data_IF_838082229056
#
_entry.id   IF_838082229056
#
_cell.length_a   1.000
_cell.length_b   1.000
_cell.length_c   1.000
_cell.angle_alpha   90.00
_cell.angle_beta   90.00
_cell.angle_gamma   90.00
#
_symmetry.space_group_name_H-M   'P 1'
#
loop_
_entity.id
_entity.type
_entity.pdbx_description
1 polymer ?
#
# COMPACT_ATOMS: atom_id res chain seq x y z
N UNK A 1 17.34 23.25 21.89
CA UNK A 1 16.10 21.77 22.25
C UNK A 1 15.39 21.04 20.77
N UNK A 2 15.94 20.81 19.55
CA UNK A 2 15.84 20.24 18.66
C UNK A 2 16.43 19.00 17.58
N UNK A 3 16.96 18.49 19.01
CA UNK A 3 18.14 17.26 18.09
C UNK A 3 17.74 16.11 18.75
N UNK A 4 16.85 16.26 19.76
CA UNK A 4 15.98 14.75 20.50
C UNK A 4 15.05 13.83 19.23
N UNK A 5 14.63 14.58 18.30
CA UNK A 5 13.38 13.80 17.11
C UNK A 5 13.67 14.03 16.10
N UNK A 6 15.02 14.60 15.49
CA UNK A 6 15.13 14.31 14.42
C UNK A 6 16.29 12.87 13.82
N UNK A 7 15.24 11.85 13.31
CA UNK A 7 17.20 11.15 12.66
C UNK A 7 17.38 11.43 11.65
N UNK A 8 18.70 12.37 11.62
CA UNK A 8 19.02 12.87 10.18
C UNK A 8 19.19 11.81 9.73
N UNK A 9 18.68 11.04 8.59
CA UNK A 9 18.91 10.51 7.59
C UNK A 9 19.79 10.56 6.80
N UNK A 10 20.58 10.94 7.02
CA UNK A 10 22.06 11.71 5.68
C UNK A 10 22.94 10.81 5.73
N UNK A 11 22.56 9.98 5.56
CA UNK A 11 23.69 8.72 5.72
C UNK A 11 24.26 9.00 3.89
N UNK A 12 25.25 9.89 4.13
CA UNK A 12 26.45 9.91 2.87
C UNK A 12 27.17 9.02 2.54
N UNK A 13 26.84 7.73 3.28
CA UNK A 13 27.98 6.51 2.99
C UNK A 13 26.58 5.67 1.83
N UNK A 14 25.78 5.78 1.88
CA UNK A 14 24.74 5.45 0.42
C UNK A 14 25.75 5.52 -0.80
N UNK A 15 26.35 6.76 -0.89
CA UNK A 15 26.96 7.45 -2.47
C UNK A 15 27.85 6.46 -3.01
N UNK A 16 28.45 5.46 -1.77
CA UNK A 16 29.23 4.77 -2.50
C UNK A 16 29.09 3.60 -2.85
N UNK A 17 27.85 3.13 -2.05
CA UNK A 17 27.11 1.87 -2.08
C UNK A 17 26.69 1.40 -3.85
N UNK A 18 26.01 2.46 -4.15
CA UNK A 18 25.67 2.20 -5.57
C UNK A 18 26.25 2.22 -7.25
N UNK A 19 26.50 1.56 -7.91
CA UNK A 19 27.45 1.17 -9.02
C UNK A 19 27.50 2.70 -9.80
N UNK A 20 28.17 2.75 -10.44
CA UNK A 20 28.25 4.12 -11.15
C UNK A 20 27.22 4.28 -12.33
N UNK A 21 26.82 2.94 -12.94
CA UNK A 21 25.39 2.89 -13.84
C UNK A 21 23.96 3.50 -12.98
N UNK A 22 24.06 3.00 -11.83
CA UNK A 22 22.37 3.18 -11.15
C UNK A 22 22.55 4.52 -10.56
N UNK A 23 24.01 5.64 -10.33
CA UNK A 23 24.19 6.68 -9.72
C UNK A 23 23.81 7.58 -10.72
N UNK A 24 24.12 7.44 -12.44
CA UNK A 24 23.77 7.76 -13.41
C UNK A 24 22.70 8.12 -13.95
N UNK A 25 21.82 6.81 -13.71
CA UNK A 25 20.01 6.91 -14.01
C UNK A 25 19.69 7.44 -12.74
N UNK A 26 20.02 7.38 -11.47
CA UNK A 26 19.35 8.42 -10.81
C UNK A 26 19.65 9.61 -11.00
N UNK A 27 20.76 10.38 -11.59
CA UNK A 27 21.03 11.69 -11.29
C UNK A 27 20.01 11.98 -13.26
N UNK A 28 20.01 11.23 -14.03
CA UNK A 28 18.80 11.78 -15.28
C UNK A 28 17.68 11.03 -14.87
N UNK A 29 17.13 10.83 -13.54
CA UNK A 29 15.96 11.07 -13.16
C UNK A 29 15.56 12.49 -12.24
N UNK A 30 16.27 12.31 -11.32
CA UNK A 30 16.69 13.90 -11.09
C UNK A 30 16.38 14.72 -11.46
N UNK A 31 17.15 15.11 -12.96
CA UNK A 31 17.12 16.11 -14.09
C UNK A 31 15.90 16.06 -14.30
N UNK A 32 15.14 14.95 -14.93
CA UNK A 32 14.05 15.21 -15.76
C UNK A 32 13.04 15.79 -14.96
N UNK A 33 13.11 15.25 -13.00
CA UNK A 33 12.16 16.15 -11.91
C UNK A 33 12.29 17.23 -11.85
N UNK A 34 13.38 17.89 -11.92
CA UNK A 34 13.58 19.34 -11.68
C UNK A 34 12.60 19.97 -13.12
N UNK A 35 12.90 19.52 -13.96
CA UNK A 35 12.06 20.30 -15.39
C UNK A 35 10.72 20.03 -15.42
N UNK A 36 10.11 18.72 -14.70
CA UNK A 36 8.75 18.58 -14.47
C UNK A 36 8.46 19.11 -13.50
N UNK A 37 8.73 19.93 -12.25
CA UNK A 37 8.72 20.92 -11.20
C UNK A 37 8.68 22.28 -11.50
N UNK A 38 9.92 22.48 -12.62
CA UNK A 38 10.06 23.99 -13.12
C UNK A 38 8.52 24.08 -14.17
N UNK A 39 8.12 23.51 -14.90
CA UNK A 39 6.58 23.60 -15.23
C UNK A 39 5.81 23.88 -14.64
N UNK A 40 5.11 22.44 -13.50
CA UNK A 40 4.21 23.09 -12.75
C UNK A 40 4.52 24.01 -12.13
N UNK A 41 5.45 24.54 -11.47
CA UNK A 41 5.44 26.30 -10.67
C UNK A 41 5.39 27.35 -11.36
N UNK A 42 5.22 26.93 -13.07
CA UNK A 42 4.98 27.78 -14.21
C UNK A 42 3.27 28.08 -14.69
N UNK A 43 3.06 26.36 -14.00
CA UNK A 43 1.05 26.56 -14.08
C UNK A 43 1.08 25.83 -15.40
N UNK A 44 1.97 24.64 -15.85
CA UNK A 44 2.11 24.33 -17.28
C UNK A 44 2.05 22.33 -17.37
N UNK A 45 0.99 21.76 -16.57
CA UNK A 45 1.07 20.97 -16.08
C UNK A 45 0.81 19.73 -17.13
N UNK A 46 0.55 19.93 -17.90
CA UNK A 46 0.75 19.42 -19.77
C UNK A 46 2.15 18.98 -20.09
N UNK A 47 2.82 20.28 -20.08
CA UNK A 47 3.86 20.05 -20.13
C UNK A 47 5.54 19.55 -19.32
N UNK A 48 5.20 19.28 -18.08
CA UNK A 48 5.37 18.84 -16.87
C UNK A 48 5.34 17.76 -17.18
N UNK A 49 4.36 16.92 -17.78
CA UNK A 49 3.59 15.04 -17.76
C UNK A 49 4.80 14.38 -18.39
N UNK A 50 5.27 14.92 -19.66
CA UNK A 50 6.55 14.30 -20.73
C UNK A 50 7.54 13.84 -19.18
N UNK A 51 8.02 14.78 -18.98
CA UNK A 51 9.76 14.84 -18.32
C UNK A 51 8.97 14.00 -16.58
N UNK A 52 7.87 14.07 -15.88
CA UNK A 52 7.66 13.17 -15.29
C UNK A 52 7.75 11.64 -15.80
N UNK A 53 7.74 11.74 -16.57
CA UNK A 53 6.99 9.73 -17.55
C UNK A 53 8.46 9.44 -17.78
N UNK A 54 9.56 10.42 -17.89
CA UNK A 54 11.18 9.97 -18.25
C UNK A 54 11.65 9.68 -16.80
N UNK A 55 11.38 10.65 -16.01
CA UNK A 55 12.00 10.34 -15.06
C UNK A 55 11.31 8.67 -14.38
N UNK A 56 10.00 8.55 -14.48
CA UNK A 56 9.69 7.48 -13.91
C UNK A 56 10.10 6.12 -14.44
N UNK A 57 10.34 6.62 -15.91
CA UNK A 57 11.13 5.53 -16.51
C UNK A 57 12.61 4.96 -15.96
N UNK A 58 13.26 6.27 -15.37
CA UNK A 58 14.77 5.57 -15.46
C UNK A 58 14.23 5.01 -13.92
N UNK A 59 13.51 5.54 -12.81
CA UNK A 59 13.91 4.96 -11.99
C UNK A 59 13.35 3.20 -11.79
N UNK A 60 12.31 3.28 -12.98
CA UNK A 60 12.20 1.72 -12.90
C UNK A 60 13.28 0.83 -13.58
N UNK A 61 14.42 1.88 -14.24
CA UNK A 61 15.31 0.90 -14.53
C UNK A 61 16.19 0.60 -13.68
N UNK A 62 16.36 1.51 -12.80
CA UNK A 62 16.83 1.05 -11.19
C UNK A 62 16.28 0.50 -10.64
N UNK A 63 15.21 0.20 -10.27
CA UNK A 63 14.55 -1.03 -10.23
C UNK A 63 14.63 -2.41 -10.17
N UNK A 64 14.32 -2.14 -11.69
CA UNK A 64 15.25 -3.57 -12.20
C UNK A 64 16.34 -3.79 -12.12
N UNK A 65 17.23 -3.19 -12.07
CA UNK A 65 19.19 -3.22 -12.06
C UNK A 65 19.11 -4.06 -10.57
N UNK A 66 18.47 -3.33 -9.73
CA UNK A 66 18.63 -3.61 -8.13
C UNK A 66 17.72 -4.75 -7.80
N UNK A 67 16.83 -5.50 -8.58
CA UNK A 67 16.39 -6.99 -8.53
C UNK A 67 17.56 -7.84 -8.61
N UNK A 68 18.16 -8.03 -7.34
CA UNK A 68 18.61 -9.36 -7.05
C UNK A 68 17.29 -10.36 -7.14
N UNK A 69 16.91 -11.43 -8.25
CA UNK A 69 16.05 -12.15 -8.08
C UNK A 69 16.23 -13.42 -7.06
N UNK A 70 16.66 -12.79 -5.93
CA UNK A 70 16.34 -14.40 -4.83
C UNK A 70 15.09 -15.20 -4.88
N UNK A 71 15.76 -15.74 -5.82
CA UNK A 71 14.54 -16.87 -6.38
C UNK A 71 14.27 -17.36 -4.77
N UNK A 72 13.07 -17.10 -4.17
CA UNK A 72 12.23 -17.26 -2.91
C UNK A 72 12.44 -18.94 -3.19
N UNK A 73 13.36 -19.68 -2.67
CA UNK A 73 13.44 -20.91 -2.11
C UNK A 73 12.73 -21.06 -0.83
N UNK A 74 11.48 -21.04 -1.32
CA UNK A 74 10.43 -21.86 -0.05
C UNK A 74 11.16 -23.16 0.57
N UNK A 75 11.53 -22.98 1.63
CA UNK A 75 12.10 -23.95 2.29
C UNK A 75 11.42 -25.09 2.02
N UNK A 76 12.23 -25.97 1.13
CA UNK A 76 11.84 -27.09 0.77
C UNK A 76 11.68 -28.19 2.08
N UNK A 77 10.62 -27.95 2.63
CA UNK A 77 10.06 -29.15 3.52
C UNK A 77 9.65 -30.36 3.25
N UNK A 78 10.89 -30.99 4.31
CA UNK A 78 10.32 -32.46 3.62
C UNK A 78 9.40 -33.07 3.77
N UNK A 79 8.94 -34.24 2.51
CA UNK A 79 7.52 -34.48 2.70
C UNK A 79 6.92 -34.75 3.66
N UNK A 80 5.82 -34.35 4.41
CA UNK A 80 4.88 -35.00 5.32
C UNK A 80 4.56 -36.32 5.27
N UNK A 81 4.34 -37.42 6.27
CA UNK A 81 4.54 -38.69 6.22
C UNK A 81 3.17 -38.95 6.41
N UNK A 82 1.94 -39.06 5.65
CA UNK A 82 0.98 -39.69 5.55
C UNK A 82 0.74 -40.42 6.72
N UNK A 83 0.96 -41.24 7.20
CA UNK A 83 1.32 -42.67 8.06
C UNK A 83 1.16 -42.11 9.54
N UNK A 84 1.54 -41.07 9.89
CA UNK A 84 1.59 -40.14 10.50
C UNK A 84 1.08 -39.81 11.25
N UNK A 85 0.40 -38.76 10.10
CA UNK A 85 -0.91 -37.89 10.10
C UNK A 85 -1.72 -37.98 10.93
N UNK A 86 -2.37 -37.21 11.99
CA UNK A 86 -3.70 -37.37 12.58
C UNK A 86 -3.58 -38.55 13.76
N UNK A 87 -1.84 -39.08 14.02
CA UNK A 87 -1.91 -40.65 14.39
C UNK A 87 -1.72 -40.43 15.89
N UNK A 88 -1.96 -39.16 16.83
CA UNK A 88 -1.78 -38.35 17.95
C UNK A 88 -3.06 -39.38 18.90
N UNK A 89 -2.66 -39.47 20.23
CA UNK A 89 -3.33 -39.74 21.02
C UNK A 89 -4.31 -38.10 21.37
N UNK A 90 -5.54 -38.49 21.73
CA UNK A 90 -6.87 -37.04 21.64
C UNK A 90 -7.76 -37.58 22.91
N UNK A 91 -7.00 -38.41 23.98
CA UNK A 91 -7.83 -38.63 25.05
C UNK A 91 -8.01 -37.00 25.37
N UNK A 92 -8.63 -36.37 26.01
CA UNK A 92 -8.67 -35.79 27.18
C UNK A 92 -9.27 -34.50 25.89
N UNK A 93 -9.13 -34.60 24.90
CA UNK A 93 -9.22 -33.14 23.88
C UNK A 93 -10.45 -33.26 23.29
N UNK A 94 -11.85 -32.18 23.52
CA UNK A 94 -12.94 -32.51 23.38
C UNK A 94 -12.77 -31.00 22.37
N UNK A 95 -14.10 -31.12 21.19
CA UNK A 95 -14.21 -30.10 20.57
C UNK A 95 -14.59 -28.50 21.44
N UNK A 96 -13.84 -27.41 21.53
CA UNK A 96 -14.10 -26.61 22.00
C UNK A 96 -14.98 -25.75 20.76
N UNK A 97 -15.93 -25.63 20.68
CA UNK A 97 -17.05 -24.38 20.72
C UNK A 97 -16.88 -23.27 20.80
N UNK A 98 -15.96 -22.63 20.14
CA UNK A 98 -15.37 -21.09 19.76
C UNK A 98 -17.33 -20.84 20.03
N UNK A 99 -17.46 -19.95 21.43
CA UNK A 99 -18.74 -18.73 21.01
C UNK A 99 -18.85 -18.26 20.01
N UNK A 100 -19.44 -17.92 18.77
CA UNK A 100 -19.56 -16.92 17.85
C UNK A 100 -20.26 -15.99 18.38
N UNK A 101 -19.71 -15.25 18.67
CA UNK A 101 -20.72 -14.02 19.29
C UNK A 101 -21.54 -13.63 18.01
N UNK A 102 -22.30 -13.21 18.59
CA UNK A 102 -24.03 -13.17 18.01
C UNK A 102 -23.38 -11.34 17.46
N UNK A 103 -23.10 -11.52 16.34
CA UNK A 103 -23.05 -9.55 15.83
C UNK A 103 -24.22 -9.28 15.31
N UNK A 104 -24.75 -7.96 16.28
CA UNK A 104 -25.78 -6.97 15.53
C UNK A 104 -26.24 -7.00 14.12
N UNK A 105 -27.36 -7.13 13.44
CA UNK A 105 -27.38 -6.53 12.06
C UNK A 105 -26.69 -4.81 11.99
N UNK A 106 -25.93 -4.78 11.08
CA UNK A 106 -25.52 -3.48 10.58
C UNK A 106 -26.41 -2.66 10.27
N UNK A 107 -25.94 -1.28 10.57
CA UNK A 107 -27.26 -0.28 9.81
C UNK A 107 -27.26 0.18 8.79
N UNK A 108 -28.53 0.48 7.93
CA UNK A 108 -28.34 0.06 6.50
C UNK A 108 -27.74 1.81 6.18
N UNK A 109 -27.68 2.21 7.11
CA UNK A 109 -27.69 3.95 6.80
C UNK A 109 -26.72 4.54 5.53
N UNK A 110 -25.65 3.76 5.83
CA UNK A 110 -24.31 4.19 4.89
C UNK A 110 -24.18 3.38 3.79
N UNK A 111 -25.02 2.01 3.33
CA UNK A 111 -25.57 1.73 2.50
C UNK A 111 -26.43 1.86 1.33
N UNK A 112 -27.23 2.61 1.72
CA UNK A 112 -28.82 3.58 1.06
C UNK A 112 -28.14 4.86 0.89
N UNK A 113 -27.53 5.74 1.25
CA UNK A 113 -26.40 6.33 0.85
C UNK A 113 -26.04 6.19 -0.33
N UNK A 114 -25.14 4.60 0.01
CA UNK A 114 -24.16 4.85 -1.07
C UNK A 114 -25.18 4.25 -2.87
N UNK A 115 -26.03 3.39 -2.51
CA UNK A 115 -27.12 3.31 -3.68
C UNK A 115 -27.70 4.48 -4.36
N UNK A 116 -28.01 5.77 -3.14
CA UNK A 116 -28.32 6.69 -3.43
C UNK A 116 -27.61 7.57 -4.61
N UNK A 117 -26.26 7.39 -4.04
CA UNK A 117 -25.36 8.33 -5.06
C UNK A 117 -25.03 7.33 -6.28
N UNK A 118 -25.36 6.28 -6.48
CA UNK A 118 -25.18 5.44 -7.53
C UNK A 118 -26.16 5.67 -8.59
N UNK A 119 -27.42 6.34 -8.22
CA UNK A 119 -28.81 6.96 -9.25
C UNK A 119 -28.36 8.27 -9.57
N UNK A 120 -28.52 8.49 -11.28
CA UNK A 120 -28.39 9.82 -11.67
C UNK A 120 -29.42 10.30 -10.82
N UNK A 121 -29.68 10.50 -10.12
CA UNK A 121 -31.05 11.57 -9.20
C UNK A 121 -30.38 12.68 -8.18
N UNK A 122 -30.42 13.37 -7.80
CA UNK A 122 -30.60 14.24 -6.52
C UNK A 122 -30.65 13.12 -5.34
N UNK A 123 -29.68 13.28 -4.34
CA UNK A 123 -29.73 12.89 -3.03
C UNK A 123 -30.63 12.99 -2.28
N UNK A 124 -31.69 12.59 -1.73
CA UNK A 124 -32.21 12.96 -0.49
C UNK A 124 -31.87 13.36 0.54
N UNK A 125 -32.67 14.90 0.91
CA UNK A 125 -32.05 15.16 2.25
C UNK A 125 -32.09 14.28 3.57
N UNK A 126 -33.41 13.92 3.48
CA UNK A 126 -33.49 12.69 4.32
C UNK A 126 -32.49 11.29 4.91
N UNK A 127 -31.99 11.48 3.81
CA UNK A 127 -31.25 10.19 3.50
C UNK A 127 -29.51 10.50 4.13
N UNK A 128 -29.40 11.88 3.62
CA UNK A 128 -28.12 12.51 4.37
C UNK A 128 -27.86 13.02 5.57
N UNK A 129 -29.43 13.12 5.79
CA UNK A 129 -29.54 13.59 7.76
C UNK A 129 -30.06 11.81 8.72
N UNK A 130 -30.27 11.04 7.71
CA UNK A 130 -29.95 9.81 8.58
C UNK A 130 -28.50 9.38 8.65
N UNK A 131 -27.88 9.33 7.58
CA UNK A 131 -26.45 9.39 7.76
C UNK A 131 -25.61 9.92 8.31
N UNK A 132 -25.52 11.00 8.83
CA UNK A 132 -24.97 12.38 9.64
C UNK A 132 -25.32 12.15 10.85
N UNK A 133 -26.70 11.44 11.33
CA UNK A 133 -26.91 10.82 12.58
C UNK A 133 -26.18 9.65 13.18
N UNK A 134 -25.88 8.73 11.87
CA UNK A 134 -25.16 7.10 12.16
C UNK A 134 -23.78 7.78 12.60
N UNK A 135 -23.40 8.26 11.54
CA UNK A 135 -21.80 9.29 11.84
C UNK A 135 -21.92 9.64 13.13
N UNK A 136 -22.92 10.07 14.22
CA UNK A 136 -22.59 10.49 15.37
C UNK A 136 -22.78 9.40 16.58
N UNK A 137 -23.27 8.20 15.96
CA UNK A 137 -23.50 6.90 16.49
C UNK A 137 -22.53 5.91 17.00
N UNK A 138 -21.70 5.73 15.66
CA UNK A 138 -20.52 5.29 15.15
C UNK A 138 -19.25 5.67 16.10
#
# INVERSE_FOLDING_TARGET
MLSEFGHTHDHAEAATLLDPQTRALLRAALDQMWQSEGELRQGHPERALPFANKALGFIKQVQQAERIYLARVGTQLPPIDPGRRLSGDRAGLGDRAAGLDSRPDPDPSALQLWDALGEQAPVPDATLARYAQWLQTQ
#
